data_IF_113956738227
#
_entry.id   IF_113956738227
#
_cell.length_a   1.000
_cell.length_b   1.000
_cell.length_c   1.000
_cell.angle_alpha   90.00
_cell.angle_beta   90.00
_cell.angle_gamma   90.00
#
_symmetry.space_group_name_H-M   'P 1'
#
loop_
_entity.id
_entity.type
_entity.pdbx_description
1 polymer ?
#
# COMPACT_ATOMS: atom_id res chain seq x y z
N UNK A 1 5.24 15.09 16.03
CA UNK A 1 4.06 14.16 16.40
C UNK A 1 3.04 14.88 15.58
N UNK A 2 2.94 14.19 14.45
CA UNK A 2 1.68 14.34 13.53
C UNK A 2 0.35 13.92 14.17
N UNK A 3 -0.42 15.04 14.47
CA UNK A 3 -1.61 15.11 15.09
C UNK A 3 -2.77 14.36 13.46
N UNK A 4 -2.80 12.97 13.74
CA UNK A 4 -3.82 12.41 13.07
C UNK A 4 -5.07 12.14 13.84
N UNK A 5 -5.80 12.83 12.67
CA UNK A 5 -7.43 12.89 13.38
C UNK A 5 -7.96 10.80 13.47
N UNK A 6 -8.75 10.79 14.46
CA UNK A 6 -9.38 9.31 14.39
C UNK A 6 -9.72 8.92 13.22
N UNK A 7 -10.12 9.57 12.01
CA UNK A 7 -10.71 8.93 10.70
C UNK A 7 -9.68 9.05 9.74
N UNK A 8 -8.01 9.37 9.97
CA UNK A 8 -6.77 9.04 9.30
C UNK A 8 -6.38 7.78 9.63
N UNK A 9 -6.48 8.08 10.76
CA UNK A 9 -6.28 6.66 11.27
C UNK A 9 -6.59 5.11 11.38
N UNK A 10 -8.24 5.17 11.62
CA UNK A 10 -9.06 4.29 10.99
C UNK A 10 -8.76 4.11 9.32
N UNK A 11 -8.67 4.89 8.79
CA UNK A 11 -8.40 5.14 7.15
C UNK A 11 -6.68 4.07 6.94
N UNK A 12 -5.46 4.60 7.80
CA UNK A 12 -4.61 3.72 7.40
C UNK A 12 -4.59 2.29 8.04
N UNK A 13 -5.57 2.23 9.22
CA UNK A 13 -5.24 0.57 9.66
C UNK A 13 -6.30 0.03 8.44
N UNK A 14 -7.33 0.27 7.78
CA UNK A 14 -8.10 -0.05 6.70
C UNK A 14 -6.71 -0.42 5.67
N UNK A 15 -6.71 0.20 4.86
CA UNK A 15 -5.29 0.55 4.30
C UNK A 15 -3.64 -0.61 4.69
N UNK A 16 -3.73 -0.37 5.56
CA UNK A 16 -2.81 -1.40 6.14
C UNK A 16 -2.93 -2.77 6.48
N UNK A 17 -4.45 -3.14 6.50
CA UNK A 17 -5.09 -4.80 6.34
C UNK A 17 -5.18 -5.05 5.24
N UNK A 18 -5.71 -3.94 3.79
CA UNK A 18 -5.61 -4.59 2.76
C UNK A 18 -4.46 -5.19 1.89
N UNK A 19 -4.48 -6.27 1.24
CA UNK A 19 -3.70 -7.21 1.00
C UNK A 19 -2.49 -6.45 -0.03
N UNK A 20 -3.48 -5.45 -1.15
CA UNK A 20 -2.97 -4.46 -2.33
C UNK A 20 -2.54 -3.14 -1.91
N UNK A 21 -2.38 -2.56 -0.61
CA UNK A 21 -1.98 -1.19 -0.48
C UNK A 21 -0.60 -1.44 0.33
N UNK A 22 0.68 -1.06 -0.68
CA UNK A 22 1.99 -0.94 -0.45
C UNK A 22 2.19 0.54 0.44
N UNK A 23 3.29 -0.15 1.76
CA UNK A 23 3.74 1.25 2.58
C UNK A 23 3.96 2.52 2.17
N UNK A 24 4.27 2.27 0.49
CA UNK A 24 4.44 3.71 -0.52
C UNK A 24 3.44 4.13 -0.57
N UNK A 25 2.58 4.12 -0.89
CA UNK A 25 0.74 4.13 -1.18
C UNK A 25 0.58 5.14 0.35
N UNK A 26 0.37 4.46 1.79
CA UNK A 26 0.58 5.33 2.86
C UNK A 26 1.29 6.63 2.83
N UNK A 27 2.55 6.28 2.88
CA UNK A 27 3.43 7.42 2.64
C UNK A 27 3.38 8.73 2.31
N UNK A 28 2.72 8.09 0.64
CA UNK A 28 2.55 9.10 -0.54
C UNK A 28 1.08 9.88 0.25
N UNK A 29 0.22 9.25 1.00
CA UNK A 29 -1.05 9.57 0.76
C UNK A 29 -1.00 10.78 2.67
N UNK A 30 -0.52 10.03 3.50
CA UNK A 30 -0.51 10.49 4.76
C UNK A 30 1.20 10.64 5.54
N UNK A 31 2.04 10.68 4.27
CA UNK A 31 3.44 10.79 4.86
C UNK A 31 4.44 10.05 5.76
N UNK A 32 3.56 8.63 6.38
CA UNK A 32 3.83 7.88 7.17
C UNK A 32 4.76 7.15 6.57
N UNK A 33 6.13 6.92 7.19
CA UNK A 33 7.04 5.89 6.82
C UNK A 33 6.45 4.31 7.13
N UNK A 34 7.09 3.49 6.65
CA UNK A 34 6.38 1.87 7.19
C UNK A 34 6.88 1.65 8.60
N UNK A 35 7.90 2.45 9.12
CA UNK A 35 7.72 2.13 10.77
C UNK A 35 6.81 2.54 11.59
N UNK A 36 6.33 4.21 11.10
CA UNK A 36 5.76 4.99 11.70
C UNK A 36 4.01 3.85 11.79
N UNK A 37 3.62 3.15 10.18
CA UNK A 37 2.63 2.05 10.47
C UNK A 37 2.64 1.29 11.18
N UNK A 38 3.99 0.68 11.46
CA UNK A 38 4.11 -0.65 12.28
C UNK A 38 4.12 -0.16 13.85
N UNK A 39 4.32 1.05 14.15
CA UNK A 39 4.10 1.43 15.49
C UNK A 39 2.72 1.50 15.89
N UNK A 40 1.91 2.13 14.51
CA UNK A 40 0.34 2.88 14.29
C UNK A 40 -0.06 1.35 14.81
N UNK A 41 -0.09 0.70 13.99
CA UNK A 41 -0.81 -0.85 14.24
C UNK A 41 -0.42 -1.25 15.43
N UNK A 42 0.63 -1.18 16.18
CA UNK A 42 0.75 -1.86 17.09
C UNK A 42 0.45 -1.52 18.34
N UNK A 43 -0.04 -0.24 18.61
CA UNK A 43 -0.69 0.64 19.45
C UNK A 43 -2.18 0.15 19.52
N UNK A 44 -2.81 0.54 18.22
CA UNK A 44 -3.77 0.29 18.08
C UNK A 44 -4.74 -1.30 17.87
N UNK A 45 -4.05 -2.01 18.00
CA UNK A 45 -4.10 -3.19 17.69
C UNK A 45 -4.09 -4.07 18.83
N UNK A 46 -4.42 -5.01 19.08
CA UNK A 46 -4.02 -6.46 20.26
C UNK A 46 -2.84 -6.89 19.60
N UNK A 47 -2.10 -7.54 20.36
CA UNK A 47 -1.10 -8.04 20.25
C UNK A 47 -0.97 -9.53 19.15
N UNK A 48 -2.47 -9.94 20.10
CA UNK A 48 -2.65 -10.89 18.98
C UNK A 48 -2.99 -11.09 17.22
N UNK A 49 -3.75 -9.88 17.30
CA UNK A 49 -4.11 -9.40 15.51
C UNK A 49 -3.03 -8.78 14.86
N UNK A 50 -2.04 -7.98 15.67
CA UNK A 50 -0.65 -7.48 15.45
C UNK A 50 0.09 -8.55 14.42
N UNK A 51 0.04 -9.72 15.52
CA UNK A 51 1.25 -10.85 15.48
C UNK A 51 0.72 -11.49 13.90
N UNK A 52 -0.07 -11.60 13.94
CA UNK A 52 -1.28 -12.25 12.70
C UNK A 52 -1.34 -11.06 11.17
N UNK A 53 -1.30 -9.82 11.79
CA UNK A 53 -1.12 -8.47 10.47
C UNK A 53 0.53 -9.03 10.14
N UNK A 54 1.40 -9.02 11.06
CA UNK A 54 2.90 -9.06 11.01
C UNK A 54 2.99 -10.23 10.13
N UNK A 55 2.80 -11.50 10.34
CA UNK A 55 2.66 -12.53 9.83
C UNK A 55 2.76 -12.39 7.92
N UNK A 56 1.62 -11.75 8.22
CA UNK A 56 0.86 -11.77 6.72
C UNK A 56 1.77 -10.49 5.71
N UNK A 57 1.91 -9.28 6.37
CA UNK A 57 3.00 -8.02 5.97
C UNK A 57 4.47 -9.01 6.04
N UNK A 58 5.33 -9.41 6.50
CA UNK A 58 6.81 -9.82 6.54
C UNK A 58 6.80 -10.78 5.37
N UNK A 59 5.67 -11.49 4.74
CA UNK A 59 6.20 -12.33 3.98
C UNK A 59 5.86 -11.68 2.70
N UNK A 60 6.00 -10.63 2.42
CA UNK A 60 6.07 -9.61 1.17
C UNK A 60 7.96 -9.52 0.76
N UNK A 61 8.37 -10.93 0.42
CA UNK A 61 9.28 -11.13 -0.39
C UNK A 61 9.46 -10.11 -2.01
N UNK A 62 8.54 -9.71 -2.11
CA UNK A 62 8.21 -8.40 -3.72
C UNK A 62 8.65 -7.29 -3.72
N UNK A 63 9.36 -6.93 -2.46
CA UNK A 63 10.16 -5.43 -2.20
C UNK A 63 10.75 -5.15 -3.17
N UNK A 64 11.45 -6.08 -3.92
CA UNK A 64 12.17 -5.57 -5.40
C UNK A 64 11.56 -5.58 -6.54
N UNK A 65 11.77 -4.47 -7.49
CA UNK A 65 10.94 -4.57 -8.82
C UNK A 65 12.13 -5.06 -9.88
N UNK A 66 13.70 -5.04 -8.77
CA UNK A 66 15.09 -5.88 -9.50
C UNK A 66 14.99 -7.47 -9.53
N UNK A 67 13.57 -7.97 -8.72
CA UNK A 67 13.80 -9.39 -8.61
C UNK A 67 12.89 -10.31 -10.20
N UNK A 68 12.16 -9.22 -10.56
CA UNK A 68 11.12 -9.62 -11.74
C UNK A 68 12.19 -10.12 -12.76
N UNK A 69 12.59 -11.27 -13.25
CA UNK A 69 13.34 -11.88 -14.06
C UNK A 69 11.98 -11.34 -15.25
N UNK A 70 12.37 -10.78 -16.15
CA UNK A 70 11.70 -10.59 -17.76
C UNK A 70 11.70 -12.02 -18.32
N UNK A 71 11.11 -12.80 -17.95
CA UNK A 71 10.99 -13.99 -18.38
C UNK A 71 9.13 -14.53 -18.42
N UNK A 72 8.74 -14.55 -19.54
CA UNK A 72 7.35 -14.87 -19.59
C UNK A 72 5.46 -14.65 -19.07
N UNK A 73 5.57 -13.46 -20.12
CA UNK A 73 3.81 -13.86 -19.84
C UNK A 73 2.52 -12.38 -19.76
N UNK A 74 2.44 -11.89 -20.86
CA UNK A 74 1.54 -11.15 -21.39
C UNK A 74 1.15 -9.75 -20.25
N UNK A 75 1.87 -8.64 -21.18
CA UNK A 75 1.79 -7.41 -20.52
C UNK A 75 0.37 -6.90 -21.06
N UNK A 76 -0.31 -7.42 -21.94
CA UNK A 76 -1.20 -6.73 -22.35
C UNK A 76 -2.50 -7.74 -22.76
N UNK A 77 -3.70 -7.63 -22.59
CA UNK A 77 -4.83 -8.09 -23.02
C UNK A 77 -5.20 -7.46 -24.42
N UNK A 78 -4.87 -8.52 -25.18
CA UNK A 78 -5.48 -7.83 -26.82
C UNK A 78 -6.78 -7.21 -27.02
N UNK A 79 -6.86 -7.45 -25.82
CA UNK A 79 -8.76 -6.05 -26.41
C UNK A 79 -8.74 -4.91 -25.29
N UNK A 80 -7.09 -4.64 -24.84
CA UNK A 80 -6.92 -3.74 -23.85
C UNK A 80 -6.58 -2.18 -24.84
N UNK A 81 -7.93 -1.46 -24.60
CA UNK A 81 -7.68 0.33 -25.44
C UNK A 81 -6.78 0.79 -24.60
N UNK A 82 -6.00 1.67 -25.69
CA UNK A 82 -5.26 2.36 -24.66
C UNK A 82 -6.41 3.66 -24.27
N UNK A 83 -5.61 3.86 -23.19
CA UNK A 83 -6.03 4.83 -21.74
C UNK A 83 -5.39 6.34 -22.35
N UNK A 84 -5.58 7.29 -23.55
CA UNK A 84 -5.01 8.44 -23.78
C UNK A 84 -5.21 9.54 -22.71
N UNK A 85 -4.22 9.32 -21.69
CA UNK A 85 -4.78 10.58 -20.64
C UNK A 85 -4.56 12.20 -21.30
N UNK A 86 -5.29 12.06 -22.60
CA UNK A 86 -4.92 13.71 -22.83
C UNK A 86 -6.12 13.99 -21.98
N UNK A 87 -5.86 15.05 -20.85
CA UNK A 87 -6.17 16.37 -19.88
C UNK A 87 -6.69 16.97 -20.78
N UNK A 88 -8.37 17.12 -21.16
CA UNK A 88 -8.69 18.17 -21.82
C UNK A 88 -8.66 19.48 -21.24
N UNK A 89 -7.77 20.49 -21.46
CA UNK A 89 -7.40 21.81 -21.34
C UNK A 89 -8.86 22.10 -21.59
N UNK A 90 -9.77 22.65 -20.52
CA UNK A 90 -10.77 23.22 -20.87
C UNK A 90 -10.68 24.80 -20.87
N UNK A 91 -10.95 25.62 -22.41
CA UNK A 91 -10.81 26.91 -22.19
C UNK A 91 -12.41 27.37 -22.58
#
# INVERSE_FOLDING_TARGET
MQELSVEEIDRIIEMAWEDRTTFDAIEFQFGLKEQEVIELMRREMKPSSFRMWRKRVQGRSTKHAKLRNFNEGRHKSSRQKQITHNKISKR
#
